data_IF_489917638687
#
_entry.id   IF_489917638687
#
_cell.length_a   1.000
_cell.length_b   1.000
_cell.length_c   1.000
_cell.angle_alpha   90.00
_cell.angle_beta   90.00
_cell.angle_gamma   90.00
#
_symmetry.space_group_name_H-M   'P 1'
#
loop_
_entity.id
_entity.type
_entity.pdbx_description
1 polymer ?
#
# COMPACT_ATOMS: atom_id res chain seq x y z
N UNK A 1 2.93 25.53 -7.27
CA UNK A 1 1.75 25.40 -6.95
C UNK A 1 1.88 23.94 -5.91
N UNK A 2 1.20 24.40 -4.71
CA UNK A 2 1.93 22.21 -4.23
C UNK A 2 0.42 21.91 -4.55
N UNK A 3 0.82 20.18 -4.84
CA UNK A 3 -0.72 19.33 -4.80
C UNK A 3 0.02 18.70 -3.25
N UNK A 4 -1.46 18.83 -2.90
CA UNK A 4 -1.48 17.70 -1.80
C UNK A 4 -1.60 16.31 -1.81
N UNK A 5 -1.11 15.62 -1.25
CA UNK A 5 -0.79 13.79 -1.61
C UNK A 5 -2.38 13.81 -1.44
N UNK A 6 -2.62 12.71 -2.42
CA UNK A 6 -4.35 12.67 -2.78
C UNK A 6 -4.54 10.93 -2.04
N UNK A 7 -5.63 11.29 -1.14
CA UNK A 7 -6.08 9.85 -0.44
C UNK A 7 -6.35 8.45 -1.29
N UNK A 8 -5.72 7.50 -1.42
CA UNK A 8 -5.94 6.61 -2.48
C UNK A 8 -6.82 5.38 -1.50
N UNK A 9 -7.01 5.73 -0.78
CA UNK A 9 -7.79 4.48 0.48
C UNK A 9 -7.24 4.07 1.42
N UNK A 10 -8.56 3.24 2.20
CA UNK A 10 -7.88 3.07 3.58
C UNK A 10 -7.90 1.71 4.08
N UNK A 11 -7.37 0.83 4.15
CA UNK A 11 -7.45 -0.47 4.40
C UNK A 11 -7.32 -0.86 6.24
N UNK A 12 -8.31 -1.92 6.42
CA UNK A 12 -8.48 -1.90 7.50
C UNK A 12 -7.63 -3.63 7.89
N UNK A 13 -6.90 -3.90 9.00
CA UNK A 13 -6.34 -5.32 8.86
C UNK A 13 -6.40 -5.27 10.16
N UNK A 14 -7.11 -6.80 10.43
CA UNK A 14 -7.47 -7.97 11.47
C UNK A 14 -6.87 -9.14 11.45
N UNK A 15 -5.76 -9.35 12.28
CA UNK A 15 -4.90 -10.39 12.96
C UNK A 15 -5.66 -11.01 13.96
N UNK A 16 -6.36 -12.22 13.66
CA UNK A 16 -7.28 -13.15 14.72
C UNK A 16 -6.49 -13.55 15.44
N UNK A 17 -5.51 -14.43 15.42
CA UNK A 17 -4.09 -15.00 16.90
C UNK A 17 -4.01 -13.80 17.43
N UNK A 18 -3.58 -13.13 16.61
CA UNK A 18 -2.59 -11.88 17.54
C UNK A 18 -3.35 -10.47 17.96
N UNK A 19 -4.95 -11.03 18.29
CA UNK A 19 -6.15 -10.02 18.14
C UNK A 19 -5.50 -8.10 17.69
N UNK A 20 -4.65 -8.19 16.69
CA UNK A 20 -4.11 -6.91 16.52
C UNK A 20 -4.99 -6.50 15.01
N UNK A 21 -5.21 -5.22 15.80
CA UNK A 21 -6.22 -4.26 14.07
C UNK A 21 -4.99 -3.50 13.79
N UNK A 22 -5.47 -2.99 12.83
CA UNK A 22 -4.59 -1.86 12.46
C UNK A 22 -5.30 -1.13 11.13
N UNK A 23 -5.28 -0.07 10.85
CA UNK A 23 -5.56 0.50 9.87
C UNK A 23 -4.31 1.41 8.99
N UNK A 24 -4.56 1.40 7.76
CA UNK A 24 -3.23 1.58 6.60
C UNK A 24 -3.79 2.84 5.78
N UNK A 25 -3.34 3.88 5.91
CA UNK A 25 -3.80 4.76 5.00
C UNK A 25 -2.76 4.90 3.51
N UNK A 26 -3.26 4.79 2.70
CA UNK A 26 -2.45 4.70 1.39
C UNK A 26 -3.02 6.48 0.69
N UNK A 27 -1.99 6.92 0.31
CA UNK A 27 -1.32 8.19 -0.42
C UNK A 27 -0.68 8.25 -1.12
N UNK A 28 -1.16 8.71 -2.90
CA UNK A 28 -0.27 9.30 -3.95
C UNK A 28 0.11 10.44 -4.23
N UNK A 29 1.46 10.81 -4.36
CA UNK A 29 1.40 11.95 -4.95
C UNK A 29 2.21 11.94 -6.31
N UNK A 30 2.25 13.31 -6.81
CA UNK A 30 3.37 13.01 -8.53
C UNK A 30 4.20 14.43 -8.16
N UNK A 31 3.86 15.07 -6.99
CA UNK A 31 4.86 16.58 -6.58
C UNK A 31 5.67 16.09 -5.32
N UNK A 32 6.81 16.37 -5.74
CA UNK A 32 7.86 16.30 -3.91
C UNK A 32 8.49 17.06 -4.36
N UNK A 33 9.71 17.51 -2.93
CA UNK A 33 10.60 18.32 -3.14
C UNK A 33 11.73 17.87 -1.90
N UNK A 34 12.94 17.76 -2.70
CA UNK A 34 13.98 17.71 -2.22
C UNK A 34 14.70 16.64 -2.27
N UNK A 35 15.77 15.70 -1.94
CA UNK A 35 16.63 14.77 -2.52
C UNK A 35 16.40 13.34 -1.83
N UNK A 36 16.69 12.01 -2.64
CA UNK A 36 16.35 10.96 -1.92
C UNK A 36 17.98 10.67 -0.85
N UNK A 37 17.59 10.16 0.14
CA UNK A 37 18.74 10.23 1.05
C UNK A 37 19.30 8.78 0.49
N UNK A 38 20.63 8.99 0.84
CA UNK A 38 21.21 7.65 0.27
C UNK A 38 21.56 6.53 1.14
N UNK A 39 21.30 6.68 2.39
CA UNK A 39 21.28 5.58 3.67
C UNK A 39 20.35 5.65 4.61
N UNK A 40 19.16 5.01 4.67
CA UNK A 40 17.85 4.95 5.15
C UNK A 40 18.25 4.02 6.19
N UNK A 41 17.92 4.58 7.06
CA UNK A 41 17.84 3.35 8.45
C UNK A 41 16.70 1.87 8.41
N UNK A 42 15.75 2.31 7.43
CA UNK A 42 15.01 0.54 7.23
C UNK A 42 14.83 0.23 5.88
N UNK A 43 16.39 0.47 5.20
CA UNK A 43 16.73 -0.30 4.17
C UNK A 43 17.01 0.60 2.85
N UNK A 44 16.99 -0.07 1.27
CA UNK A 44 17.48 1.14 0.45
C UNK A 44 16.09 1.86 -0.46
N UNK A 45 16.53 3.19 -0.88
CA UNK A 45 15.53 3.82 -1.84
C UNK A 45 16.20 3.44 -3.19
N UNK A 46 15.08 3.26 -3.82
CA UNK A 46 15.40 3.43 -5.40
C UNK A 46 14.38 3.57 -6.19
N UNK A 47 14.63 4.24 -7.23
CA UNK A 47 13.18 4.93 -8.19
C UNK A 47 13.27 3.31 -9.19
N UNK A 48 12.21 3.18 -9.13
CA UNK A 48 11.58 1.77 -10.33
C UNK A 48 10.66 1.98 -11.29
N UNK A 49 11.01 1.84 -12.53
CA UNK A 49 9.85 2.11 -13.59
C UNK A 49 8.76 1.44 -12.66
N UNK A 50 7.40 1.82 -13.06
CA UNK A 50 6.03 1.28 -12.86
C UNK A 50 5.56 0.03 -13.79
N UNK A 51 5.95 -0.12 -15.01
CA UNK A 51 6.06 -1.30 -15.75
C UNK A 51 6.44 -2.64 -15.35
N UNK A 52 7.70 -2.13 -14.27
CA UNK A 52 8.90 -3.08 -13.66
C UNK A 52 8.44 -4.01 -12.26
N UNK A 53 7.47 -2.59 -11.81
CA UNK A 53 7.54 -3.17 -9.70
C UNK A 53 6.30 -3.85 -10.00
N UNK A 54 5.86 -4.81 -10.02
CA UNK A 54 5.47 -6.12 -9.49
C UNK A 54 6.46 -7.55 -9.54
N UNK A 55 7.57 -6.96 -10.49
CA UNK A 55 8.82 -7.95 -10.31
C UNK A 55 9.76 -8.12 -9.00
N UNK A 56 9.87 -6.95 -8.52
CA UNK A 56 10.57 -7.04 -7.11
C UNK A 56 9.84 -7.77 -6.00
N UNK A 57 10.98 -7.95 -5.11
CA UNK A 57 10.75 -8.83 -3.35
C UNK A 57 9.60 -7.75 -3.09
N UNK A 58 8.11 -8.11 -2.73
CA UNK A 58 7.37 -7.66 -2.16
C UNK A 58 6.49 -8.46 -1.23
N UNK A 59 5.32 -8.03 -0.28
CA UNK A 59 4.41 -9.07 -0.17
C UNK A 59 3.96 -9.50 -1.13
N UNK A 60 3.29 -10.73 -0.64
CA UNK A 60 2.48 -11.57 -1.84
C UNK A 60 1.23 -10.62 -1.92
N UNK A 61 0.54 -10.41 -0.57
CA UNK A 61 -1.14 -9.64 -0.70
C UNK A 61 -0.65 -8.23 -1.15
N UNK A 62 0.16 -7.36 -1.00
CA UNK A 62 0.63 -5.94 -1.72
C UNK A 62 0.71 -6.29 -3.35
N UNK A 63 1.19 -7.55 -3.06
CA UNK A 63 1.24 -7.09 -5.04
C UNK A 63 0.33 -7.80 -6.31
N UNK A 64 -0.28 -8.89 -5.92
CA UNK A 64 -1.74 -9.24 -6.30
C UNK A 64 -2.87 -8.33 -6.18
N UNK A 65 -3.18 -7.31 -5.32
CA UNK A 65 -4.59 -6.67 -5.05
C UNK A 65 -3.88 -5.22 -5.11
N UNK A 66 -3.65 -5.16 -3.83
CA UNK A 66 -3.55 -3.48 -3.70
C UNK A 66 -2.40 -2.34 -4.75
N UNK A 67 -1.25 -3.39 -4.90
CA UNK A 67 -0.93 -2.25 -5.88
C UNK A 67 -1.28 -2.32 -7.25
N UNK A 68 -1.93 -2.89 -8.11
CA UNK A 68 -2.46 -2.50 -9.26
C UNK A 68 -3.96 -1.39 -8.81
N UNK A 69 -4.63 -2.10 -8.15
CA UNK A 69 -5.51 -0.99 -7.47
C UNK A 69 -5.34 0.59 -7.20
N UNK A 70 -4.06 0.96 -6.62
CA UNK A 70 -3.36 1.97 -6.29
C UNK A 70 -3.37 3.36 -7.06
N UNK A 71 -3.41 2.59 -8.72
CA UNK A 71 -3.19 3.25 -9.71
C UNK A 71 -4.23 3.09 -10.69
N UNK A 72 -5.30 2.99 -10.34
CA UNK A 72 -7.15 2.86 -10.60
C UNK A 72 -7.52 4.25 -10.01
N UNK A 73 -8.74 4.79 -10.50
CA UNK A 73 -9.57 6.11 -10.34
C UNK A 73 -10.40 5.34 -9.83
N UNK A 74 -10.27 6.85 -8.42
CA UNK A 74 -11.47 6.77 -7.22
C UNK A 74 -10.57 6.34 -6.02
N UNK A 75 -11.74 6.07 -4.68
CA UNK A 75 -10.94 5.82 -3.51
C UNK A 75 -11.42 4.62 -3.00
N UNK A 76 -10.70 3.77 -2.58
CA UNK A 76 -10.52 2.45 -2.39
C UNK A 76 -10.82 1.82 -0.64
N UNK A 77 -11.52 1.14 0.17
CA UNK A 77 -11.68 0.71 1.22
C UNK A 77 -11.56 -0.69 1.46
N UNK A 78 -10.71 -1.00 1.88
CA UNK A 78 -10.04 -2.47 1.95
C UNK A 78 -10.33 -3.36 2.83
N UNK A 79 -10.74 -4.37 3.52
CA UNK A 79 -10.60 -5.10 4.94
C UNK A 79 -10.34 -6.27 4.53
N UNK A 80 -8.99 -6.66 5.12
CA UNK A 80 -8.07 -8.02 5.39
C UNK A 80 -8.23 -8.61 6.86
N UNK A 81 -8.92 -9.54 6.29
CA UNK A 81 -8.90 -10.89 7.56
C UNK A 81 -7.66 -11.81 7.35
N UNK A 82 -6.75 -11.59 8.26
CA UNK A 82 -5.89 -12.68 8.64
C UNK A 82 -6.12 -13.56 9.53
N UNK A 83 -5.56 -15.06 9.76
CA UNK A 83 -5.29 -15.97 10.18
C UNK A 83 -4.15 -16.07 11.50
N UNK A 84 -3.16 -15.27 10.86
CA UNK A 84 -2.17 -15.15 11.58
C UNK A 84 -1.24 -15.16 10.72
N UNK A 85 -1.18 -16.11 9.66
CA UNK A 85 -0.28 -16.36 8.38
C UNK A 85 -0.37 -16.17 7.37
N UNK A 86 -2.05 -16.67 7.06
CA UNK A 86 -2.80 -16.62 5.55
C UNK A 86 -3.64 -15.38 5.59
N UNK A 87 -3.98 -14.68 4.55
CA UNK A 87 -5.03 -13.54 4.24
C UNK A 87 -6.59 -14.71 3.95
N UNK A 88 -7.27 -14.73 5.26
CA UNK A 88 -9.07 -15.32 4.79
C UNK A 88 -9.78 -14.67 3.84
N UNK A 89 -9.63 -13.18 3.98
CA UNK A 89 -10.70 -11.98 3.36
C UNK A 89 -9.94 -11.03 3.04
N UNK A 90 -10.94 -10.67 2.07
CA UNK A 90 -10.03 -9.39 1.73
C UNK A 90 -11.00 -8.57 0.51
N UNK A 91 -12.37 -8.48 1.47
CA UNK A 91 -13.19 -7.74 0.10
C UNK A 91 -12.72 -5.67 -0.17
N UNK A 92 -12.91 -5.76 -1.19
CA UNK A 92 -12.84 -4.47 -1.95
C UNK A 92 -14.12 -3.76 -2.11
N UNK A 93 -14.33 -2.12 -1.74
CA UNK A 93 -15.24 -1.87 -1.63
C UNK A 93 -14.74 -0.36 -2.30
N UNK A 94 -15.42 -0.02 -3.77
CA UNK A 94 -15.19 1.31 -4.17
C UNK A 94 -16.10 2.54 -3.29
N UNK A 95 -15.89 3.65 -3.14
CA UNK A 95 -16.28 4.92 -2.99
C UNK A 95 -16.81 5.83 -4.12
#
# INVERSE_FOLDING_TARGET
MSSKPCVQGVGRICRMKSRIRGMVFNYITSTFEGELMENPPKGELAWVPKQGTLSLLMQDWFKKMRFPLFFEDGTLEIFSLWDGNSLIQEPVKRL
#
